data_IF_250861859744
#
_entry.id   IF_250861859744
#
_cell.length_a   1.000
_cell.length_b   1.000
_cell.length_c   1.000
_cell.angle_alpha   90.00
_cell.angle_beta   90.00
_cell.angle_gamma   90.00
#
_symmetry.space_group_name_H-M   'P 1'
#
loop_
_entity.id
_entity.type
_entity.pdbx_description
1 polymer ?
#
# COMPACT_ATOMS: atom_id res chain seq x y z
N UNK A 1 35.21 26.38 10.80
CA UNK A 1 33.78 26.74 9.73
C UNK A 1 33.76 24.86 9.39
N UNK A 2 32.83 24.07 10.03
CA UNK A 2 32.59 22.91 9.43
C UNK A 2 31.05 22.42 8.40
N UNK A 3 31.33 22.43 7.55
CA UNK A 3 30.28 22.05 6.84
C UNK A 3 29.46 20.88 6.84
N UNK A 4 28.61 20.89 7.77
CA UNK A 4 27.34 19.17 7.89
C UNK A 4 26.47 19.24 6.26
N UNK A 5 27.56 18.33 6.01
CA UNK A 5 27.10 17.31 4.77
C UNK A 5 25.76 16.62 5.59
N UNK A 6 24.57 17.44 4.99
CA UNK A 6 23.42 16.68 5.07
C UNK A 6 23.49 15.50 4.63
N UNK A 7 23.99 14.36 4.89
CA UNK A 7 23.70 13.09 4.33
C UNK A 7 22.00 13.19 3.53
N UNK A 8 22.05 12.57 2.56
CA UNK A 8 20.80 12.39 1.87
C UNK A 8 19.89 11.20 2.50
N UNK A 9 18.93 11.35 3.15
CA UNK A 9 17.99 10.13 3.41
C UNK A 9 17.92 9.42 2.44
N UNK A 10 18.44 8.18 2.18
CA UNK A 10 17.90 7.14 1.12
C UNK A 10 17.04 6.72 1.87
N UNK A 11 15.55 7.71 1.21
CA UNK A 11 14.49 6.81 1.36
C UNK A 11 14.86 5.63 0.43
N UNK A 12 15.01 3.78 1.12
CA UNK A 12 14.99 3.08 0.52
C UNK A 12 13.62 3.10 0.01
N UNK A 13 13.60 3.02 -1.53
CA UNK A 13 11.79 2.78 -1.91
C UNK A 13 11.58 1.30 -0.76
N UNK A 14 10.65 2.08 -0.17
CA UNK A 14 9.99 1.49 0.77
C UNK A 14 9.23 0.06 -0.10
N UNK A 15 9.85 -0.86 -0.33
CA UNK A 15 9.32 -2.24 -1.27
C UNK A 15 8.20 -2.22 -1.09
N UNK A 16 7.42 -1.36 -2.29
CA UNK A 16 6.20 -1.06 -2.21
C UNK A 16 4.76 -1.96 -2.21
N UNK A 17 5.37 -2.96 -1.14
CA UNK A 17 4.06 -4.04 -0.66
C UNK A 17 2.75 -3.90 -1.16
N UNK A 18 2.35 -3.21 -1.71
CA UNK A 18 1.02 -1.94 -2.20
C UNK A 18 0.61 -3.37 -2.88
N UNK A 19 1.12 -4.21 -4.02
CA UNK A 19 0.73 -5.27 -4.37
C UNK A 19 0.17 -6.70 -3.45
N UNK A 20 1.44 -6.61 -2.87
CA UNK A 20 1.10 -7.81 -1.94
C UNK A 20 -0.04 -7.96 -0.66
N UNK A 21 -0.33 -6.72 -0.76
CA UNK A 21 -1.31 -5.90 0.46
C UNK A 21 -2.32 -5.83 -0.61
N UNK A 22 -2.93 -5.59 -1.26
CA UNK A 22 -3.77 -6.01 -2.31
C UNK A 22 -3.92 -7.12 -2.94
N UNK A 23 -2.97 -7.74 -2.85
CA UNK A 23 -3.78 -9.45 -3.50
C UNK A 23 -3.98 -10.64 -1.94
N UNK A 24 -3.25 -10.44 -0.75
CA UNK A 24 -4.01 -10.71 0.48
C UNK A 24 -5.33 -10.24 0.70
N UNK A 25 -5.52 -8.81 0.35
CA UNK A 25 -6.42 -8.38 0.54
C UNK A 25 -8.04 -8.85 -0.10
N UNK A 26 -8.02 -9.05 -1.52
CA UNK A 26 -8.54 -9.59 -2.71
C UNK A 26 -8.83 -11.29 -2.14
N UNK A 27 -7.45 -11.84 -1.54
CA UNK A 27 -7.65 -13.43 -1.10
C UNK A 27 -8.14 -13.39 0.16
N UNK A 28 -8.61 -12.28 1.16
CA UNK A 28 -8.87 -12.65 2.20
C UNK A 28 -10.76 -12.45 2.36
N UNK A 29 -10.84 -11.44 1.07
CA UNK A 29 -12.49 -10.85 0.83
C UNK A 29 -13.26 -12.00 -0.40
N UNK A 30 -12.12 -13.22 -0.60
CA UNK A 30 -12.67 -13.94 -1.76
C UNK A 30 -13.37 -13.12 -3.24
N UNK A 31 -12.16 -12.03 -3.25
CA UNK A 31 -12.45 -11.13 -4.45
C UNK A 31 -11.18 -10.91 -5.03
N UNK A 32 -11.39 -10.78 -6.38
CA UNK A 32 -10.42 -11.05 -7.72
C UNK A 32 -10.12 -9.56 -8.50
N UNK A 33 -9.41 -9.53 -9.41
CA UNK A 33 -9.07 -8.69 -10.21
C UNK A 33 -11.01 -8.29 -11.05
N UNK A 34 -11.55 -9.24 -11.14
CA UNK A 34 -12.63 -9.34 -12.26
C UNK A 34 -14.21 -8.92 -10.95
N UNK A 35 -13.95 -9.09 -9.27
CA UNK A 35 -14.86 -8.39 -9.06
C UNK A 35 -15.95 -7.09 -9.00
N UNK A 36 -16.98 -7.33 -8.86
CA UNK A 36 -18.21 -5.75 -9.55
C UNK A 36 -17.18 -4.37 -8.45
N UNK A 37 -17.48 -3.75 -9.33
CA UNK A 37 -17.05 -2.20 -8.63
C UNK A 37 -17.50 -2.00 -7.12
N UNK A 38 -18.83 -2.82 -7.16
CA UNK A 38 -19.33 -2.43 -5.82
C UNK A 38 -18.78 -3.22 -4.67
N UNK A 39 -18.34 -4.51 -4.86
CA UNK A 39 -17.87 -5.26 -3.99
C UNK A 39 -16.16 -4.96 -3.21
N UNK A 40 -16.14 -4.34 -4.34
CA UNK A 40 -14.47 -3.54 -4.57
C UNK A 40 -14.61 -2.19 -3.50
N UNK A 41 -15.88 -1.55 -3.53
CA UNK A 41 -15.66 -0.29 -2.92
C UNK A 41 -16.54 -0.36 -1.33
N UNK A 42 -17.56 -1.91 -1.28
CA UNK A 42 -17.81 -2.36 0.06
C UNK A 42 -16.36 -2.18 1.07
N UNK A 43 -15.05 -2.86 0.17
CA UNK A 43 -13.93 -2.91 0.90
C UNK A 43 -12.95 -2.02 1.00
N UNK A 44 -13.03 -0.81 -0.29
CA UNK A 44 -12.45 -0.04 -0.08
C UNK A 44 -11.96 1.12 0.84
N UNK A 45 -12.90 1.36 2.13
CA UNK A 45 -12.14 2.27 3.44
C UNK A 45 -11.51 1.01 4.57
N UNK A 46 -11.51 -0.53 4.38
CA UNK A 46 -10.53 -1.34 4.92
C UNK A 46 -8.99 -1.13 4.36
N UNK A 47 -9.33 -1.30 3.06
CA UNK A 47 -7.91 -1.21 2.33
C UNK A 47 -7.40 0.13 2.74
N UNK A 48 -7.91 1.02 2.62
CA UNK A 48 -7.38 2.57 2.86
C UNK A 48 -6.92 2.78 4.29
N UNK A 49 -7.33 1.76 5.34
CA UNK A 49 -6.93 1.56 6.31
C UNK A 49 -5.94 0.97 6.69
N UNK A 50 -5.80 0.19 5.95
CA UNK A 50 -4.52 -1.22 5.76
C UNK A 50 -3.35 -0.47 5.33
N UNK A 51 -3.80 0.33 4.74
CA UNK A 51 -2.24 1.17 3.90
C UNK A 51 -1.71 2.07 4.91
N UNK A 52 -0.46 2.26 4.82
CA UNK A 52 0.35 3.49 5.63
C UNK A 52 0.23 4.54 4.86
N UNK A 53 0.18 5.95 5.63
CA UNK A 53 0.42 7.28 4.91
C UNK A 53 1.41 7.28 4.30
#
# INVERSE_FOLDING_TARGET
>A
MATKTATPKTRKPKANNHVGILEQFLEKHNLSADSTPEQLSEHAPELDALLPD
#
